data_IF_289146155347
#
_entry.id   IF_289146155347
#
_cell.length_a   1.000
_cell.length_b   1.000
_cell.length_c   1.000
_cell.angle_alpha   90.00
_cell.angle_beta   90.00
_cell.angle_gamma   90.00
#
_symmetry.space_group_name_H-M   'P 1'
#
loop_
_entity.id
_entity.type
_entity.pdbx_description
1 polymer ?
#
# COMPACT_ATOMS: atom_id res chain seq x y z
N UNK A 1 -6.61 -2.10 1.57
CA UNK A 1 -5.72 -0.74 2.45
C UNK A 1 -4.71 -0.38 1.32
N UNK A 2 -4.78 0.52 1.43
CA UNK A 2 -3.67 2.12 0.60
C UNK A 2 -2.29 1.71 1.53
N UNK A 3 -1.35 2.88 0.88
CA UNK A 3 -0.33 3.01 1.40
C UNK A 3 -0.26 3.74 2.47
N UNK A 4 0.28 2.82 3.60
CA UNK A 4 0.93 3.82 5.33
C UNK A 4 1.77 2.93 5.47
N UNK A 5 1.97 3.85 7.05
CA UNK A 5 2.78 2.69 7.94
C UNK A 5 2.22 3.09 9.41
N UNK A 6 2.36 1.54 9.88
CA UNK A 6 1.82 1.35 11.09
C UNK A 6 3.00 1.92 12.07
N UNK A 7 2.62 2.06 13.26
CA UNK A 7 3.09 2.40 14.39
C UNK A 7 4.10 3.36 14.34
N UNK A 8 3.69 4.77 14.40
CA UNK A 8 3.46 5.61 13.97
C UNK A 8 3.58 6.41 15.43
N UNK A 9 3.20 6.05 16.60
CA UNK A 9 3.11 6.61 17.79
C UNK A 9 3.88 6.03 18.60
N UNK A 10 4.40 4.68 18.03
CA UNK A 10 5.37 3.82 19.18
C UNK A 10 6.77 3.44 18.61
N UNK A 11 7.32 4.44 18.75
CA UNK A 11 8.98 4.65 17.81
C UNK A 11 9.88 4.08 18.84
N UNK A 12 9.27 4.00 20.41
CA UNK A 12 10.70 3.50 21.23
C UNK A 12 11.11 2.14 21.34
N UNK A 13 9.88 1.07 20.38
CA UNK A 13 10.47 -0.55 20.81
C UNK A 13 10.14 -1.15 19.39
N UNK A 14 10.97 -1.45 18.81
CA UNK A 14 10.81 -2.66 17.56
C UNK A 14 9.95 -3.55 17.60
N UNK A 15 9.21 -3.76 16.54
CA UNK A 15 7.96 -4.64 16.47
C UNK A 15 8.05 -5.06 14.78
N UNK A 16 7.75 -6.68 14.98
CA UNK A 16 7.07 -7.12 13.92
C UNK A 16 6.05 -7.53 13.62
N UNK A 17 5.12 -7.30 12.50
CA UNK A 17 3.92 -8.02 12.52
C UNK A 17 3.82 -9.45 11.33
N UNK A 18 3.44 -10.51 12.07
CA UNK A 18 3.56 -11.39 11.27
C UNK A 18 2.16 -11.66 10.99
N UNK A 19 2.45 -12.66 9.55
CA UNK A 19 1.24 -12.59 8.81
C UNK A 19 1.13 -14.21 8.72
N UNK A 20 -0.05 -15.01 8.72
CA UNK A 20 -0.37 -16.71 8.93
C UNK A 20 -1.75 -16.39 7.50
N UNK A 21 -1.35 -16.38 6.38
CA UNK A 21 -2.60 -16.34 5.51
C UNK A 21 -3.21 -18.36 5.33
N UNK A 22 -4.28 -18.03 5.50
CA UNK A 22 -5.34 -19.39 6.17
C UNK A 22 -6.47 -19.36 4.68
N UNK A 23 -6.76 -18.07 3.66
CA UNK A 23 -7.48 -18.07 2.74
C UNK A 23 -6.70 -17.18 2.16
N UNK A 24 -5.68 -17.27 0.44
CA UNK A 24 -4.94 -16.45 -0.26
C UNK A 24 -5.50 -17.22 -1.29
N UNK A 25 -5.20 -15.84 -2.14
CA UNK A 25 -5.00 -16.25 -3.96
C UNK A 25 -4.11 -15.17 -4.40
N UNK A 26 -3.67 -15.68 -5.98
CA UNK A 26 -2.64 -14.41 -6.75
C UNK A 26 -3.39 -13.29 -6.83
N UNK A 27 -4.58 -13.29 -6.82
CA UNK A 27 -5.09 -11.97 -6.82
C UNK A 27 -5.26 -10.86 -5.55
N UNK A 28 -4.69 -11.48 -4.05
CA UNK A 28 -4.66 -11.42 -2.66
C UNK A 28 -2.99 -10.93 -2.91
N UNK A 29 -2.33 -9.58 -2.42
CA UNK A 29 -1.06 -9.15 -2.28
C UNK A 29 -0.79 -8.05 -1.88
N UNK A 30 0.23 -7.86 -1.11
CA UNK A 30 1.17 -6.50 -0.61
C UNK A 30 1.70 -5.64 -1.75
N UNK A 31 1.93 -4.56 -1.26
CA UNK A 31 2.98 -3.73 -1.94
C UNK A 31 3.82 -2.75 -0.92
N UNK A 32 5.00 -3.22 -1.23
CA UNK A 32 5.99 -2.43 -0.49
C UNK A 32 7.36 -2.67 -1.28
N UNK A 33 8.21 -1.48 -1.38
CA UNK A 33 9.38 -1.19 -1.83
C UNK A 33 9.07 -1.14 -3.35
N UNK A 34 7.84 -0.99 -3.97
CA UNK A 34 7.67 -1.08 -5.25
C UNK A 34 7.71 -2.35 -5.59
N UNK A 35 7.89 -3.11 -5.01
CA UNK A 35 7.06 -4.73 -5.55
C UNK A 35 5.56 -5.49 -5.04
N UNK A 36 5.26 -6.21 -5.74
CA UNK A 36 4.00 -7.01 -5.45
C UNK A 36 4.60 -8.87 -4.84
N UNK A 37 3.70 -8.41 -3.24
CA UNK A 37 4.63 -9.89 -2.42
C UNK A 37 3.30 -10.68 -2.30
N UNK A 38 3.19 -11.77 -2.90
CA UNK A 38 2.06 -12.81 -2.34
C UNK A 38 2.24 -13.61 -1.23
N UNK A 39 1.75 -13.38 -0.09
CA UNK A 39 1.55 -14.23 0.76
C UNK A 39 1.19 -15.36 0.71
N UNK A 40 1.81 -16.96 0.75
CA UNK A 40 1.42 -18.06 0.28
C UNK A 40 0.90 -18.38 1.42
N UNK A 41 -0.35 -18.94 1.81
CA UNK A 41 -0.35 -20.19 2.75
C UNK A 41 0.44 -21.30 3.07
N UNK A 42 0.11 -21.99 4.09
CA UNK A 42 0.77 -22.51 5.25
C UNK A 42 2.60 -22.09 5.58
N UNK A 43 2.59 -21.13 5.19
CA UNK A 43 3.67 -19.79 5.99
C UNK A 43 3.40 -18.89 6.71
N UNK A 44 4.29 -18.75 7.67
CA UNK A 44 4.88 -17.11 8.67
C UNK A 44 5.84 -16.28 7.47
N UNK A 45 4.91 -14.99 7.48
CA UNK A 45 5.52 -13.88 6.82
C UNK A 45 5.80 -12.88 8.24
N UNK A 46 6.88 -12.50 8.11
CA UNK A 46 7.26 -11.09 9.11
C UNK A 46 7.49 -9.93 8.16
N UNK A 47 6.57 -9.12 8.33
CA UNK A 47 6.47 -7.76 8.41
C UNK A 47 7.40 -6.78 8.96
N UNK A 48 7.90 -5.64 8.17
CA UNK A 48 8.23 -4.40 9.19
C UNK A 48 7.56 -3.40 9.03
N UNK A 49 6.28 -2.73 10.09
CA UNK A 49 5.08 -2.32 9.28
C UNK A 49 4.89 -1.13 9.61
N UNK A 50 6.95 -0.42 9.97
CA UNK A 50 7.16 0.85 9.68
C UNK A 50 7.55 1.36 8.57
N UNK A 51 7.80 0.16 7.63
CA UNK A 51 8.27 0.64 6.30
C UNK A 51 6.38 1.05 5.39
N UNK A 52 6.77 1.89 4.46
CA UNK A 52 5.29 2.21 3.78
C UNK A 52 4.90 0.66 2.88
N UNK A 53 3.42 0.32 3.16
CA UNK A 53 3.17 -1.04 2.64
C UNK A 53 1.47 -0.50 2.02
N UNK A 54 1.04 -1.51 1.72
CA UNK A 54 -0.04 -1.72 1.26
C UNK A 54 -0.70 -2.79 1.17
N UNK A 55 -2.02 -3.64 0.84
CA UNK A 55 -2.50 -4.78 0.84
C UNK A 55 -3.85 -4.55 -0.33
N UNK A 56 -3.87 -5.60 -0.90
CA UNK A 56 -5.29 -5.50 -2.10
C UNK A 56 -5.53 -6.96 -1.94
N UNK A 57 -6.74 -7.00 -2.80
CA UNK A 57 -7.36 -8.58 -3.14
C UNK A 57 -8.03 -7.99 -4.31
N UNK A 58 -7.31 -7.84 -5.61
CA UNK A 58 -8.44 -7.08 -6.84
C UNK A 58 -9.41 -7.71 -7.37
N UNK A 59 -9.20 -9.68 -7.42
CA UNK A 59 -11.18 -9.89 -7.92
C UNK A 59 -10.62 -11.46 -7.75
N UNK A 60 -10.16 -11.97 -6.29
CA UNK A 60 -10.09 -13.00 -5.58
C UNK A 60 -11.15 -12.92 -4.85
N UNK A 61 -11.35 -14.43 -3.99
CA UNK A 61 -12.26 -15.01 -2.77
C UNK A 61 -11.90 -14.08 -1.98
N UNK A 62 -12.50 -14.21 -0.68
CA UNK A 62 -12.05 -13.23 0.86
C UNK A 62 -10.63 -13.45 0.85
N UNK A 63 -9.63 -12.89 1.23
CA UNK A 63 -8.69 -13.00 2.34
C UNK A 63 -9.09 -13.07 3.38
N UNK A 64 -7.93 -14.37 4.08
CA UNK A 64 -8.45 -14.25 5.67
C UNK A 64 -6.77 -14.63 6.23
N UNK A 65 -6.19 -13.69 6.95
CA UNK A 65 -4.96 -14.07 7.55
C UNK A 65 -5.31 -14.03 8.93
N UNK A 66 -4.61 -14.72 10.04
CA UNK A 66 -4.16 -14.10 10.89
C UNK A 66 -2.89 -13.79 11.42
N UNK A 67 -3.37 -12.57 12.12
CA UNK A 67 -2.32 -11.74 11.81
C UNK A 67 -1.64 -11.45 13.40
N UNK A 68 -0.34 -11.15 13.70
CA UNK A 68 -0.05 -11.39 15.39
C UNK A 68 0.90 -10.16 15.24
N UNK A 69 1.02 -9.51 16.13
CA UNK A 69 1.96 -8.16 16.57
C UNK A 69 2.72 -8.72 17.70
N UNK A 70 3.67 -8.90 17.17
CA UNK A 70 5.34 -9.04 18.06
C UNK A 70 6.47 -7.86 18.61
N UNK A 71 7.08 -8.14 19.81
CA UNK A 71 8.04 -7.33 20.12
C UNK A 71 9.12 -7.84 19.42
N UNK A 72 10.35 -7.16 18.83
CA UNK A 72 11.27 -7.80 18.66
C UNK A 72 12.41 -7.79 20.42
N UNK A 73 12.34 -9.27 20.49
CA UNK A 73 13.19 -10.43 20.97
C UNK A 73 14.32 -10.93 20.58
N UNK A 74 15.30 -11.94 21.33
CA UNK A 74 16.22 -12.64 20.80
C UNK A 74 15.71 -14.07 20.65
N UNK A 75 14.52 -14.44 21.32
CA UNK A 75 13.86 -15.84 20.72
C UNK A 75 12.93 -15.56 19.57
N UNK A 76 12.51 -14.68 18.99
CA UNK A 76 11.95 -14.69 18.42
C UNK A 76 12.92 -13.95 17.15
N UNK A 77 14.29 -13.29 17.54
CA UNK A 77 15.00 -13.94 16.23
C UNK A 77 16.01 -14.70 15.80
N UNK A 78 15.83 -15.68 17.44
CA UNK A 78 16.44 -17.33 16.55
C UNK A 78 15.42 -18.00 16.31
N UNK A 79 13.83 -17.87 16.08
CA UNK A 79 12.93 -18.94 15.97
C UNK A 79 13.22 -18.18 13.83
N UNK A 80 13.35 -16.67 13.52
CA UNK A 80 13.30 -16.54 12.33
C UNK A 80 14.89 -16.54 11.52
N UNK A 81 15.94 -17.11 12.18
CA UNK A 81 17.32 -16.95 12.00
C UNK A 81 17.38 -18.22 10.35
N UNK A 82 17.68 -17.89 9.28
CA UNK A 82 17.74 -18.92 8.01
C UNK A 82 16.24 -18.27 7.83
N UNK A 83 15.33 -17.08 7.70
CA UNK A 83 14.06 -17.04 7.00
C UNK A 83 14.48 -16.58 6.09
N UNK A 84 14.08 -16.85 4.57
CA UNK A 84 14.31 -16.70 3.15
C UNK A 84 12.61 -16.27 2.36
N UNK A 85 12.68 -15.61 1.51
CA UNK A 85 11.55 -14.82 0.98
C UNK A 85 11.75 -15.82 -0.43
N UNK A 86 10.46 -16.31 -1.09
CA UNK A 86 10.54 -17.62 -1.82
C UNK A 86 10.74 -16.56 -3.14
N UNK A 87 11.37 -16.87 -3.94
CA UNK A 87 11.68 -16.80 -5.50
C UNK A 87 10.17 -16.27 -6.32
N UNK A 88 9.56 -16.55 -5.92
CA UNK A 88 7.84 -16.73 -6.85
C UNK A 88 7.25 -16.02 -6.20
N UNK A 89 7.22 -15.82 -4.69
CA UNK A 89 6.26 -14.45 -4.13
C UNK A 89 6.85 -13.47 -4.43
N UNK A 90 7.46 -12.84 -4.94
CA UNK A 90 7.98 -11.28 -5.26
C UNK A 90 8.13 -11.30 -7.13
N UNK A 91 7.29 -10.14 -6.97
CA UNK A 91 6.87 -9.64 -8.30
C UNK A 91 7.08 -8.06 -8.36
N UNK A 92 8.10 -7.92 -8.88
CA UNK A 92 8.52 -6.43 -9.46
C UNK A 92 7.63 -5.58 -10.05
N UNK A 93 7.17 -4.30 -9.37
CA UNK A 93 6.26 -3.54 -10.46
C UNK A 93 6.73 -2.95 -11.42
N UNK A 94 6.65 -2.83 -12.62
CA UNK A 94 6.81 -1.99 -13.59
C UNK A 94 6.59 -0.04 -13.18
N UNK A 95 7.44 0.60 -12.97
CA UNK A 95 7.38 2.03 -12.77
C UNK A 95 6.32 3.03 -13.59
N UNK A 96 5.84 3.57 -12.95
CA UNK A 96 5.12 4.39 -13.28
C UNK A 96 5.47 5.63 -14.19
N UNK A 97 5.80 5.78 -15.01
CA UNK A 97 6.36 6.61 -16.45
C UNK A 97 5.42 7.92 -16.14
N UNK A 98 6.02 9.14 -16.14
CA UNK A 98 5.53 10.42 -16.62
C UNK A 98 4.66 10.15 -17.49
N UNK A 99 4.66 9.80 -18.41
CA UNK A 99 3.69 9.55 -20.10
C UNK A 99 2.33 8.79 -19.19
N UNK A 100 2.70 7.62 -18.95
CA UNK A 100 1.50 7.07 -17.97
C UNK A 100 1.00 7.77 -17.10
N UNK A 101 1.20 8.74 -16.20
CA UNK A 101 0.60 8.95 -15.03
C UNK A 101 -0.30 10.24 -15.25
N UNK A 102 0.08 11.00 -16.81
CA UNK A 102 0.09 11.85 -17.29
C UNK A 102 -1.84 11.67 -17.89
N UNK A 103 -1.54 10.58 -18.56
CA UNK A 103 -2.59 9.41 -19.08
C UNK A 103 -3.51 9.39 -17.85
N UNK A 104 -3.48 8.02 -17.12
CA UNK A 104 -3.98 8.18 -15.77
C UNK A 104 -5.13 9.49 -15.23
N UNK A 105 -4.20 10.74 -14.79
CA UNK A 105 -4.55 11.39 -14.30
C UNK A 105 -5.55 12.30 -15.37
N UNK A 106 -5.56 12.40 -16.75
CA UNK A 106 -6.22 12.75 -17.87
C UNK A 106 -7.48 12.17 -17.26
N UNK A 107 -7.57 10.41 -17.75
CA UNK A 107 -8.64 9.33 -17.51
C UNK A 107 -9.35 9.63 -16.12
N UNK A 108 -8.78 10.05 -14.74
CA UNK A 108 -9.17 10.24 -13.71
C UNK A 108 -10.09 11.39 -13.69
N UNK A 109 -9.59 12.70 -14.36
CA UNK A 109 -10.16 14.04 -14.27
C UNK A 109 -11.67 14.01 -15.37
N UNK A 110 -11.69 13.52 -16.81
CA UNK A 110 -12.60 13.07 -17.31
C UNK A 110 -13.77 12.36 -16.59
N UNK A 111 -13.81 10.98 -15.76
CA UNK A 111 -14.17 10.72 -14.68
C UNK A 111 -15.38 11.45 -13.90
N UNK A 112 -14.00 12.25 -13.06
CA UNK A 112 -14.77 13.37 -12.14
C UNK A 112 -15.62 14.52 -12.49
N UNK A 113 -15.07 15.29 -14.09
CA UNK A 113 -15.93 15.70 -14.92
C UNK A 113 -17.24 15.40 -14.88
N UNK A 114 -17.31 14.33 -14.81
CA UNK A 114 -18.77 13.48 -15.53
C UNK A 114 -19.55 12.75 -14.37
N UNK A 115 -19.19 13.75 -13.31
CA UNK A 115 -20.08 13.40 -11.55
C UNK A 115 -19.29 12.20 -10.99
N UNK A 116 -18.35 11.11 -11.56
CA UNK A 116 -18.15 9.91 -11.21
C UNK A 116 -16.41 10.38 -10.10
N UNK A 117 -16.68 10.68 -9.21
CA UNK A 117 -15.46 11.33 -8.66
C UNK A 117 -14.77 10.29 -7.65
N UNK A 118 -15.61 9.64 -6.34
CA UNK A 118 -15.42 8.47 -6.30
C UNK A 118 -14.70 7.41 -7.22
N UNK A 119 -14.85 7.29 -8.39
CA UNK A 119 -14.14 6.22 -9.63
C UNK A 119 -12.85 7.10 -9.94
N UNK A 120 -12.68 8.03 -10.13
CA UNK A 120 -11.88 9.32 -10.58
C UNK A 120 -10.89 9.08 -9.08
N UNK A 121 -10.90 8.94 -8.01
CA UNK A 121 -10.37 8.30 -7.00
C UNK A 121 -9.95 6.90 -6.98
N UNK A 122 -10.87 5.68 -6.78
CA UNK A 122 -10.35 4.71 -6.66
C UNK A 122 -9.30 4.48 -8.35
N UNK A 123 -9.55 4.70 -9.51
CA UNK A 123 -8.51 5.08 -10.43
C UNK A 123 -7.00 5.24 -10.24
N UNK A 124 -6.96 6.50 -9.49
CA UNK A 124 -5.55 6.93 -9.21
C UNK A 124 -4.88 5.99 -8.05
N UNK A 125 -5.75 5.68 -6.91
CA UNK A 125 -5.18 4.73 -5.64
C UNK A 125 -4.76 3.31 -6.33
N UNK A 126 -5.43 2.88 -7.14
CA UNK A 126 -5.37 1.72 -7.96
C UNK A 126 -3.85 1.47 -8.75
N UNK A 127 -3.03 3.00 -8.76
CA UNK A 127 -2.15 2.72 -8.93
C UNK A 127 -1.17 2.45 -8.39
N UNK A 128 -0.87 2.28 -7.05
CA UNK A 128 0.17 1.91 -5.90
C UNK A 128 -0.34 0.28 -6.49
N UNK A 129 -1.13 -0.21 -6.56
CA UNK A 129 -1.43 -1.93 -6.70
C UNK A 129 -0.63 -2.46 -8.31
N UNK A 130 -0.73 -1.47 -9.38
CA UNK A 130 -0.22 -1.88 -10.49
C UNK A 130 0.95 -1.83 -10.80
N UNK A 131 1.51 0.00 -10.30
CA UNK A 131 2.83 0.47 -10.72
C UNK A 131 3.91 0.38 -9.11
N UNK A 132 5.11 0.90 -9.81
CA UNK A 132 6.32 1.32 -8.44
C UNK A 132 6.13 2.77 -8.62
N UNK A 133 5.34 3.13 -7.61
CA UNK A 133 5.46 4.34 -7.50
C UNK A 133 6.47 4.94 -6.32
N UNK A 134 6.59 6.19 -6.23
CA UNK A 134 6.96 6.56 -4.91
C UNK A 134 6.67 7.35 -3.86
N UNK A 135 7.29 7.01 -2.95
CA UNK A 135 6.06 6.91 -1.29
C UNK A 135 5.56 8.25 -1.27
N UNK A 136 3.83 7.77 -1.36
CA UNK A 136 2.85 8.90 -0.81
C UNK A 136 2.80 9.28 -2.60
N UNK A 137 3.06 9.33 -3.74
CA UNK A 137 3.08 10.20 -4.70
C UNK A 137 1.45 9.15 -5.48
N UNK A 138 0.92 8.07 -5.21
CA UNK A 138 -0.56 8.04 -5.33
C UNK A 138 -1.03 9.24 -4.56
N UNK A 139 -1.18 10.06 -3.29
CA UNK A 139 -1.85 11.11 -2.53
C UNK A 139 -1.23 12.16 -2.97
N UNK A 140 -0.09 12.64 -3.75
CA UNK A 140 -0.02 13.79 -4.38
C UNK A 140 -0.71 13.73 -5.54
N UNK A 141 -0.74 12.07 -6.55
CA UNK A 141 -1.92 12.89 -7.72
C UNK A 141 -3.58 12.82 -7.10
N UNK A 142 -4.11 12.57 -6.44
CA UNK A 142 -5.26 12.52 -5.48
C UNK A 142 -5.44 14.03 -5.18
N UNK A 143 -4.41 14.95 -4.95
CA UNK A 143 -4.27 16.13 -4.42
C UNK A 143 -4.50 17.07 -5.34
N UNK A 144 -3.74 16.87 -6.76
CA UNK A 144 -3.42 17.48 -7.73
C UNK A 144 -4.53 17.09 -9.59
N UNK A 145 -5.20 16.46 -8.90
CA UNK A 145 -6.77 15.52 -9.56
C UNK A 145 -7.75 17.31 -9.26
N UNK A 146 -8.14 17.18 -7.59
CA UNK A 146 -8.91 17.73 -7.02
C UNK A 146 -8.47 19.63 -7.13
N UNK A 147 -7.25 20.07 -6.91
CA UNK A 147 -6.85 21.27 -6.97
C UNK A 147 -7.18 21.50 -8.55
N UNK A 148 -6.64 20.90 -9.91
CA UNK A 148 -6.89 20.87 -11.11
C UNK A 148 -8.77 21.23 -11.41
N UNK A 149 -9.57 20.62 -10.63
CA UNK A 149 -10.94 20.83 -10.13
C UNK A 149 -11.75 21.79 -9.79
N UNK A 150 -11.02 22.37 -8.98
CA UNK A 150 -11.05 23.54 -8.11
C UNK A 150 -11.72 23.74 -6.61
N UNK A 151 -11.62 21.90 -6.65
CA UNK A 151 -11.88 21.49 -4.95
C UNK A 151 -10.62 21.28 -4.13
N UNK A 152 -10.34 22.76 -3.88
CA UNK A 152 -9.04 23.06 -2.53
C UNK A 152 -9.75 22.41 -1.35
N UNK A 153 -10.75 22.00 -1.12
CA UNK A 153 -11.36 21.46 0.09
C UNK A 153 -10.52 20.38 0.36
N UNK A 154 -11.53 19.26 -1.04
CA UNK A 154 -10.90 18.13 -1.04
C UNK A 154 -9.44 17.49 -1.34
N UNK A 155 -8.65 18.43 -2.25
CA UNK A 155 -7.47 18.49 -2.49
C UNK A 155 -6.76 18.52 -1.17
N UNK A 156 -6.93 19.65 0.10
CA UNK A 156 -6.28 19.79 1.88
C UNK A 156 -6.63 18.36 2.32
N UNK A 157 -7.68 17.97 2.29
CA UNK A 157 -7.98 16.37 2.65
C UNK A 157 -7.15 15.05 2.51
N UNK A 158 -6.61 15.29 1.18
CA UNK A 158 -5.68 14.14 0.58
C UNK A 158 -4.48 14.40 1.00
N UNK A 159 -3.76 15.83 1.13
CA UNK A 159 -2.46 16.24 1.55
C UNK A 159 -2.70 15.68 3.35
N UNK A 160 -3.60 15.84 3.84
CA UNK A 160 -3.63 15.67 5.39
C UNK A 160 -3.63 14.54 5.31
N UNK A 161 -4.85 13.59 4.85
CA UNK A 161 -4.39 11.74 4.73
C UNK A 161 -2.86 11.47 4.29
N UNK A 162 -2.31 11.71 3.51
CA UNK A 162 -1.19 11.36 3.02
C UNK A 162 0.10 11.95 4.40
N UNK A 163 -0.25 12.57 5.23
CA UNK A 163 0.69 13.37 6.11
C UNK A 163 0.21 12.15 7.37
N UNK A 164 -1.23 11.72 7.52
CA UNK A 164 -1.43 11.08 8.54
C UNK A 164 -1.08 9.47 8.44
N UNK A 165 -1.25 9.12 7.07
CA UNK A 165 -1.03 7.78 6.83
C UNK A 165 0.46 7.16 6.83
N UNK A 166 1.21 8.25 6.27
CA UNK A 166 2.71 8.07 6.26
C UNK A 166 3.80 8.71 7.33
N UNK A 167 2.81 9.31 8.47
CA UNK A 167 3.35 9.88 9.58
C UNK A 167 4.34 10.67 9.16
N UNK A 168 3.89 11.98 7.85
CA UNK A 168 5.38 13.14 7.95
C UNK A 168 4.45 14.47 8.63
N UNK A 169 3.59 13.33 9.12
CA UNK A 169 2.97 15.01 10.68
C UNK A 169 3.91 15.15 11.35
N UNK A 170 4.55 16.11 11.87
CA UNK A 170 5.05 16.40 13.03
C UNK A 170 4.56 17.07 14.07
#
# INVERSE_FOLDING_TARGET
MWEHRDYGELKSVERHRLHIPLATSSAAYMVLGGSAVHLSAGRLWRLTPTHAHGACNRYGPPRLHLILDCYSSPELAELTNGQHLPDDAVRPLLPLTDELAHQQVEQALTLARLGYHDAAEQHLLQLYFTHKLREGQVYDLLHDLHDTLGDTGTAQKWRHRKSVLLGTAS
#
